data_IF_492734632498
#
_entry.id   IF_492734632498
#
_cell.length_a   1.000
_cell.length_b   1.000
_cell.length_c   1.000
_cell.angle_alpha   90.00
_cell.angle_beta   90.00
_cell.angle_gamma   90.00
#
_symmetry.space_group_name_H-M   'P 1'
#
loop_
_entity.id
_entity.type
_entity.pdbx_description
1 polymer ?
#
# COMPACT_ATOMS: atom_id res chain seq x y z
N UNK A 1 -3.70 -12.06 39.38
CA UNK A 1 -2.67 -13.08 38.56
C UNK A 1 -3.33 -13.63 37.22
N UNK A 2 -4.85 -14.43 37.56
CA UNK A 2 -5.74 -14.53 36.24
C UNK A 2 -5.90 -13.79 35.18
N UNK A 3 -5.95 -12.62 35.28
CA UNK A 3 -6.18 -11.42 34.13
C UNK A 3 -4.87 -11.71 33.83
N UNK A 4 -4.07 -11.53 34.26
CA UNK A 4 -2.78 -10.97 33.64
C UNK A 4 -1.85 -12.42 32.45
N UNK A 5 -2.48 -13.37 33.11
CA UNK A 5 -1.83 -14.64 32.27
C UNK A 5 -2.36 -14.88 31.01
N UNK A 6 -4.00 -14.48 31.62
CA UNK A 6 -4.83 -14.74 30.16
C UNK A 6 -4.32 -13.66 28.79
N UNK A 7 -4.39 -12.66 29.27
CA UNK A 7 -3.42 -11.19 28.81
C UNK A 7 -2.79 -11.57 27.94
N UNK A 8 -1.41 -11.84 28.90
CA UNK A 8 0.33 -12.35 28.30
C UNK A 8 -0.05 -13.21 27.52
N UNK A 9 -0.69 -14.84 27.65
CA UNK A 9 -0.77 -15.49 26.63
C UNK A 9 -1.64 -14.99 25.21
N UNK A 10 -2.74 -14.06 25.25
CA UNK A 10 -3.45 -13.93 24.30
C UNK A 10 -2.57 -13.05 23.25
N UNK A 11 -1.56 -11.52 24.20
CA UNK A 11 -0.69 -11.10 23.50
C UNK A 11 0.64 -11.98 23.31
N UNK A 12 1.21 -12.65 23.55
CA UNK A 12 2.38 -13.92 22.85
C UNK A 12 1.91 -14.82 21.83
N UNK A 13 0.54 -15.08 21.76
CA UNK A 13 -0.33 -15.34 20.55
C UNK A 13 -0.22 -15.14 19.56
N UNK A 14 -0.36 -13.81 19.82
CA UNK A 14 -1.45 -11.84 18.38
C UNK A 14 0.40 -12.19 17.73
N UNK A 15 1.11 -11.68 18.99
CA UNK A 15 2.38 -11.77 18.18
C UNK A 15 3.53 -12.99 17.68
N UNK A 16 2.69 -14.28 17.83
CA UNK A 16 3.95 -15.45 17.63
C UNK A 16 3.13 -15.54 15.77
N UNK A 17 1.53 -15.18 15.69
CA UNK A 17 0.79 -15.58 14.25
C UNK A 17 1.40 -13.96 13.38
N UNK A 18 1.77 -12.75 13.83
CA UNK A 18 1.71 -12.30 13.40
C UNK A 18 3.05 -12.28 13.08
N UNK A 19 3.93 -12.22 13.34
CA UNK A 19 5.82 -12.31 13.02
C UNK A 19 5.92 -13.63 12.28
N UNK A 20 4.77 -14.86 12.31
CA UNK A 20 5.10 -16.13 11.59
C UNK A 20 4.36 -15.22 10.08
N UNK A 21 3.65 -14.49 9.79
CA UNK A 21 2.58 -14.00 8.79
C UNK A 21 3.64 -13.16 8.64
N UNK A 22 4.34 -12.31 8.76
CA UNK A 22 5.18 -11.33 8.38
C UNK A 22 6.79 -12.01 7.66
N UNK A 23 6.93 -13.14 8.21
CA UNK A 23 8.23 -14.04 8.37
C UNK A 23 8.01 -14.14 6.69
N UNK A 24 6.51 -14.75 6.17
CA UNK A 24 6.18 -15.51 5.12
C UNK A 24 6.31 -14.58 4.14
N UNK A 25 6.05 -12.91 4.15
CA UNK A 25 5.78 -11.96 3.48
C UNK A 25 7.34 -11.46 3.14
N UNK A 26 8.01 -11.42 4.21
CA UNK A 26 9.38 -11.25 4.03
C UNK A 26 10.14 -12.03 3.11
N UNK A 27 9.97 -13.48 2.94
CA UNK A 27 10.73 -14.68 2.58
C UNK A 27 10.50 -14.39 1.13
N UNK A 28 9.26 -13.58 0.47
CA UNK A 28 8.91 -13.51 -0.64
C UNK A 28 9.41 -12.48 -1.48
N UNK A 29 10.74 -12.08 -1.09
CA UNK A 29 11.05 -10.38 -1.31
C UNK A 29 12.45 -11.64 -2.18
N UNK A 30 13.22 -12.56 -1.42
CA UNK A 30 14.21 -13.29 -2.04
C UNK A 30 14.47 -13.79 -3.10
N UNK A 31 12.87 -13.60 -3.42
CA UNK A 31 12.53 -14.12 -4.86
C UNK A 31 12.24 -13.12 -5.86
N UNK A 32 12.23 -11.96 -5.30
CA UNK A 32 12.72 -10.72 -6.54
C UNK A 32 14.19 -10.24 -6.66
N UNK A 33 13.92 -9.30 -8.10
CA UNK A 33 15.33 -8.97 -8.79
C UNK A 33 15.39 -7.56 -7.82
N UNK A 34 16.69 -7.37 -8.18
CA UNK A 34 17.10 -5.88 -7.32
C UNK A 34 16.58 -4.81 -8.07
N UNK A 35 16.04 -3.56 -7.24
CA UNK A 35 15.66 -2.51 -7.75
C UNK A 35 16.82 -1.88 -7.42
N UNK A 36 16.98 -0.16 -8.32
CA UNK A 36 18.19 0.85 -8.06
C UNK A 36 18.18 1.12 -6.36
N UNK A 37 19.32 1.48 -5.90
CA UNK A 37 19.59 1.55 -5.02
C UNK A 37 18.65 2.94 -3.83
N UNK A 38 18.72 2.76 -2.69
CA UNK A 38 17.82 4.22 -2.52
C UNK A 38 18.87 4.95 -2.11
N UNK A 39 18.57 6.42 -2.22
CA UNK A 39 19.68 7.36 -2.48
C UNK A 39 18.56 8.26 -1.69
N UNK A 40 19.60 9.57 -1.28
CA UNK A 40 18.77 10.65 -1.00
C UNK A 40 17.77 11.01 0.32
N UNK A 41 17.97 9.89 1.17
CA UNK A 41 17.14 10.13 2.09
C UNK A 41 16.95 10.96 3.06
N UNK A 42 17.22 12.14 3.01
CA UNK A 42 16.19 13.01 3.99
C UNK A 42 15.79 14.05 2.70
N UNK A 43 15.88 14.10 1.11
CA UNK A 43 14.59 14.06 0.59
C UNK A 43 13.30 13.38 0.47
N UNK A 44 13.43 11.98 0.64
CA UNK A 44 12.69 11.15 0.48
C UNK A 44 11.95 11.02 2.05
N UNK A 45 12.54 11.27 2.98
CA UNK A 45 11.67 11.90 4.67
C UNK A 45 10.97 12.78 4.46
N UNK A 46 11.42 14.03 3.88
CA UNK A 46 10.58 15.13 3.55
C UNK A 46 9.23 14.99 2.52
N UNK A 47 9.41 14.27 1.10
CA UNK A 47 8.27 13.52 0.43
C UNK A 47 7.47 12.68 1.23
N UNK A 48 7.97 12.36 2.42
CA UNK A 48 7.04 11.01 3.24
C UNK A 48 6.45 12.19 4.39
N UNK A 49 6.69 13.10 5.18
CA UNK A 49 6.24 13.95 5.65
C UNK A 49 5.17 14.42 5.21
N UNK A 50 5.68 15.06 3.63
CA UNK A 50 4.89 16.03 3.22
C UNK A 50 3.76 15.15 2.71
N UNK A 51 3.49 14.01 2.27
CA UNK A 51 2.41 13.00 1.63
C UNK A 51 1.72 12.16 2.36
N UNK A 52 2.48 11.84 3.63
CA UNK A 52 1.85 10.51 4.61
C UNK A 52 1.64 11.67 5.81
N UNK A 53 1.79 12.54 6.49
CA UNK A 53 1.74 13.44 7.54
C UNK A 53 0.64 14.17 7.32
N UNK A 54 1.58 15.37 6.21
CA UNK A 54 0.48 16.33 5.06
C UNK A 54 -0.38 15.95 4.26
N UNK A 55 -0.53 14.71 4.06
CA UNK A 55 -1.79 14.16 2.93
C UNK A 55 -1.96 14.74 2.05
N UNK A 56 -0.87 15.18 1.78
CA UNK A 56 -1.12 16.64 0.42
C UNK A 56 -1.85 15.69 -1.03
N UNK A 57 -1.77 14.22 -1.05
CA UNK A 57 -1.98 13.35 -1.92
C UNK A 57 -3.59 13.23 -2.08
N UNK A 58 -3.93 13.02 -0.63
CA UNK A 58 -5.31 12.46 -0.01
C UNK A 58 -6.51 13.88 -0.05
N UNK A 59 -5.64 15.14 -0.01
CA UNK A 59 -6.41 16.07 -0.23
C UNK A 59 -6.67 16.59 -1.36
N UNK A 60 -6.19 16.32 -2.35
CA UNK A 60 -7.06 16.18 -4.01
C UNK A 60 -7.59 16.04 -3.82
N UNK A 61 -8.90 15.22 -3.23
CA UNK A 61 -9.90 15.36 -2.85
C UNK A 61 -10.54 15.82 -1.25
N UNK A 62 -11.15 16.73 -1.37
CA UNK A 62 -11.22 17.72 -0.18
C UNK A 62 -12.23 16.89 1.04
N UNK A 63 -13.52 16.93 0.99
CA UNK A 63 -14.42 15.67 1.53
C UNK A 63 -13.76 14.58 2.13
N UNK A 64 -13.69 13.72 0.85
CA UNK A 64 -13.28 12.51 1.34
C UNK A 64 -11.59 12.49 2.29
N UNK A 65 -10.82 13.39 1.93
CA UNK A 65 -9.60 13.79 2.29
C UNK A 65 -9.88 14.13 3.35
N UNK A 66 -10.71 15.09 3.92
CA UNK A 66 -10.82 15.31 5.08
C UNK A 66 -11.19 14.33 6.51
N UNK A 67 -12.34 13.31 5.94
CA UNK A 67 -12.77 12.50 6.79
C UNK A 67 -11.33 11.12 6.80
N UNK A 68 -11.05 11.01 5.56
CA UNK A 68 -9.93 10.27 5.86
C UNK A 68 -8.58 10.63 6.98
N UNK A 69 -8.09 12.41 6.61
CA UNK A 69 -7.26 12.88 7.96
C UNK A 69 -7.36 12.25 9.37
N UNK A 70 -8.76 13.00 9.66
CA UNK A 70 -9.52 13.12 10.64
C UNK A 70 -9.38 11.04 11.48
N UNK A 71 -9.44 9.98 10.31
CA UNK A 71 -9.03 8.61 10.94
C UNK A 71 -7.45 8.83 11.11
N UNK A 72 -6.74 9.34 10.18
CA UNK A 72 -4.98 8.89 10.67
C UNK A 72 -4.58 9.59 11.55
N UNK A 73 -4.92 11.16 11.82
CA UNK A 73 -4.54 11.92 13.11
C UNK A 73 -4.97 10.86 13.91
N UNK A 74 -6.43 10.78 14.27
CA UNK A 74 -7.02 9.52 15.30
C UNK A 74 -6.34 8.68 15.76
N UNK A 75 -6.37 7.89 14.81
CA UNK A 75 -5.07 6.58 15.10
C UNK A 75 -3.67 6.89 15.51
N UNK A 76 -3.26 7.61 14.74
CA UNK A 76 -1.85 8.42 15.83
C UNK A 76 -2.18 8.92 17.10
N UNK A 77 -2.62 9.41 17.42
CA UNK A 77 -3.23 9.88 18.73
C UNK A 77 -3.80 8.61 19.79
N UNK A 78 -4.62 8.00 19.02
CA UNK A 78 -5.31 6.45 19.80
C UNK A 78 -3.87 6.05 19.81
N UNK A 79 -2.99 5.59 19.00
CA UNK A 79 -1.86 4.49 19.63
C UNK A 79 -1.07 4.88 20.43
N UNK A 80 -1.10 6.25 20.95
CA UNK A 80 -0.68 6.24 22.25
C UNK A 80 -1.19 5.95 23.58
N UNK A 81 -2.24 6.01 23.43
CA UNK A 81 -3.50 5.21 24.87
C UNK A 81 -3.38 3.73 24.30
N UNK A 82 -3.12 3.39 23.23
CA UNK A 82 -3.17 2.04 23.27
C UNK A 82 -1.99 1.04 23.77
N UNK A 83 -0.83 2.17 23.45
CA UNK A 83 0.64 1.36 24.41
C UNK A 83 -0.10 1.32 25.72
N UNK A 84 -0.29 2.58 26.19
CA UNK A 84 -0.75 2.23 27.82
C UNK A 84 -1.67 1.11 27.84
N UNK A 85 -2.46 1.00 27.52
CA UNK A 85 -3.40 -0.45 27.29
C UNK A 85 -2.46 -1.51 27.53
N UNK A 86 -1.53 -1.69 26.47
CA UNK A 86 -0.72 -3.20 26.86
C UNK A 86 0.09 -3.52 27.75
N UNK A 87 0.68 -2.18 28.02
CA UNK A 87 1.72 -1.98 29.60
C UNK A 87 0.67 -2.77 30.79
N UNK A 88 -0.49 -1.55 30.55
CA UNK A 88 -1.04 -2.18 31.86
C UNK A 88 -1.77 -3.61 31.68
N UNK A 89 -2.39 -4.27 30.92
CA UNK A 89 -2.65 -5.07 30.57
C UNK A 89 -1.68 -6.03 31.03
N UNK A 90 -0.32 -6.14 30.70
CA UNK A 90 0.62 -7.44 31.43
C UNK A 90 1.15 -6.69 33.11
N UNK A 91 1.15 -5.67 33.29
CA UNK A 91 1.46 -5.24 34.56
C UNK A 91 0.73 -5.40 35.47
N UNK A 92 -0.80 -5.58 34.86
CA UNK A 92 -2.13 -5.58 35.79
C UNK A 92 -2.41 -3.61 36.51
N UNK A 93 -1.91 -3.27 35.94
CA UNK A 93 -2.49 -1.81 36.37
C UNK A 93 -3.07 -0.71 35.09
N UNK A 94 -3.58 0.39 35.91
CA UNK A 94 -5.01 0.51 35.20
C UNK A 94 -4.42 1.76 34.51
N UNK A 95 -3.85 2.95 34.64
CA UNK A 95 -2.66 3.70 33.85
C UNK A 95 -1.35 3.97 34.66
N UNK A 96 -0.78 3.21 33.68
CA UNK A 96 0.55 3.30 34.04
C UNK A 96 1.50 4.26 33.26
N UNK A 97 0.54 5.14 32.57
CA UNK A 97 1.74 6.13 31.82
C UNK A 97 1.12 7.75 32.83
N UNK A 98 0.03 7.70 33.57
CA UNK A 98 -0.38 8.85 34.67
C UNK A 98 0.65 9.71 35.25
N UNK A 99 1.70 9.08 35.33
CA UNK A 99 2.87 10.05 36.03
C UNK A 99 3.70 11.06 34.99
N UNK A 100 2.55 11.31 33.91
CA UNK A 100 2.67 12.04 33.11
C UNK A 100 2.18 13.53 33.16
N UNK A 101 1.36 13.37 34.35
CA UNK A 101 0.66 14.31 34.55
C UNK A 101 -0.09 15.34 33.36
N UNK A 102 0.43 16.64 33.33
CA UNK A 102 -0.92 17.17 32.34
C UNK A 102 -0.73 16.90 30.55
N UNK A 103 0.51 16.13 30.58
CA UNK A 103 0.70 15.36 28.85
C UNK A 103 0.00 14.04 29.15
N UNK A 104 -0.20 13.36 29.98
CA UNK A 104 -1.56 12.56 30.21
C UNK A 104 -3.21 12.84 30.04
N UNK A 105 -2.87 13.39 30.31
CA UNK A 105 -4.51 14.44 30.40
C UNK A 105 -4.53 15.02 29.18
N UNK A 106 -3.76 15.86 28.34
CA UNK A 106 -3.98 16.09 26.62
C UNK A 106 -4.25 14.97 25.97
N UNK A 107 -3.36 13.86 26.03
CA UNK A 107 -3.29 12.38 25.71
C UNK A 107 -4.52 11.82 25.68
N UNK A 108 -5.25 11.85 26.80
CA UNK A 108 -6.44 11.17 26.81
C UNK A 108 -7.51 11.72 26.57
N UNK A 109 -7.54 12.97 26.80
CA UNK A 109 -8.92 14.08 26.05
C UNK A 109 -8.60 14.06 24.38
N UNK A 110 -7.79 14.30 23.54
CA UNK A 110 -7.38 13.88 22.34
C UNK A 110 -7.77 12.99 21.83
N UNK A 111 -7.27 11.96 22.65
CA UNK A 111 -7.62 10.44 22.38
C UNK A 111 -9.26 10.10 22.14
N UNK A 112 -10.18 10.59 23.07
CA UNK A 112 -11.22 10.20 23.42
C UNK A 112 -11.96 11.14 22.11
N UNK A 113 -11.63 12.72 22.16
CA UNK A 113 -12.30 13.08 21.26
C UNK A 113 -12.51 13.16 19.95
N UNK A 114 -11.55 12.30 19.60
CA UNK A 114 -10.85 11.49 18.32
C UNK A 114 -11.50 10.39 18.20
N UNK A 115 -11.87 9.76 18.99
CA UNK A 115 -12.79 8.49 19.27
C UNK A 115 -13.66 8.32 18.42
N UNK A 116 -14.61 9.86 18.95
CA UNK A 116 -15.87 9.82 18.59
C UNK A 116 -15.89 10.81 16.88
N UNK A 117 -14.62 11.58 16.57
CA UNK A 117 -14.56 12.08 15.09
C UNK A 117 -14.06 11.03 14.24
N UNK A 118 -13.47 9.88 14.66
CA UNK A 118 -13.17 8.20 13.60
C UNK A 118 -14.39 7.74 13.89
N UNK A 119 -14.85 7.27 14.68
CA UNK A 119 -16.79 6.66 14.73
C UNK A 119 -17.57 7.54 13.72
N UNK A 120 -17.38 8.63 13.65
CA UNK A 120 -18.30 9.94 12.87
C UNK A 120 -17.96 9.24 11.22
N UNK A 121 -16.68 9.82 11.12
CA UNK A 121 -15.71 9.02 9.89
C UNK A 121 -16.04 8.01 9.30
N UNK A 122 -15.91 6.66 9.97
CA UNK A 122 -16.28 5.53 9.67
C UNK A 122 -17.72 5.08 9.33
N UNK A 123 -18.62 5.96 9.96
CA UNK A 123 -20.66 5.35 9.88
C UNK A 123 -20.53 6.40 8.30
N UNK A 124 -19.65 7.60 7.95
CA UNK A 124 -20.14 7.92 6.34
C UNK A 124 -18.82 7.37 5.29
N UNK A 125 -18.17 6.63 6.02
CA UNK A 125 -17.41 5.58 4.74
C UNK A 125 -18.33 4.42 4.44
N UNK A 126 -18.87 3.83 6.21
CA UNK A 126 -19.58 2.34 5.64
C UNK A 126 -21.20 3.25 4.96
N UNK A 127 -21.62 4.23 5.24
CA UNK A 127 -22.82 4.38 4.17
C UNK A 127 -22.24 4.75 2.78
N UNK A 128 -20.93 5.37 3.05
CA UNK A 128 -20.87 5.87 1.01
C UNK A 128 -20.19 4.73 0.42
N UNK A 129 -20.02 3.32 1.27
CA UNK A 129 -19.56 2.22 0.59
C UNK A 129 -20.89 0.92 0.24
N UNK A 130 -21.48 1.13 1.18
CA UNK A 130 -22.79 0.40 0.84
C UNK A 130 -23.80 0.71 0.41
N UNK A 131 -24.13 2.12 0.42
CA UNK A 131 -25.61 2.83 -0.45
C UNK A 131 -25.28 3.58 -1.69
N UNK A 132 -23.73 4.33 -1.50
CA UNK A 132 -23.06 5.33 -2.50
C UNK A 132 -22.58 3.97 -3.87
N UNK A 133 -23.57 4.04 -4.60
CA UNK A 133 -22.69 2.83 -6.27
C UNK A 133 -21.38 3.90 -6.54
N UNK A 134 -20.40 4.02 -6.02
CA UNK A 134 -19.24 4.61 -6.54
C UNK A 134 -18.27 4.28 -7.66
N UNK A 135 -18.43 4.40 -8.67
CA UNK A 135 -18.07 3.83 -10.08
C UNK A 135 -16.39 3.30 -9.98
N UNK A 136 -15.93 4.16 -9.25
CA UNK A 136 -14.15 3.49 -8.89
C UNK A 136 -13.98 2.19 -8.24
N UNK A 137 -15.14 2.04 -6.85
CA UNK A 137 -15.02 0.74 -6.28
C UNK A 137 -15.66 -0.53 -7.28
N UNK A 138 -15.60 -0.39 -8.46
CA UNK A 138 -16.02 -1.38 -9.13
C UNK A 138 -15.23 -1.43 -10.26
N UNK A 139 -15.49 -2.66 -11.02
CA UNK A 139 -14.17 -3.26 -12.14
C UNK A 139 -14.16 -4.65 -12.03
N UNK A 140 -14.09 -4.85 -12.70
CA UNK A 140 -13.29 -6.17 -13.31
C UNK A 140 -12.32 -7.30 -12.29
N UNK A 141 -11.63 -6.51 -11.93
CA UNK A 141 -10.57 -6.62 -10.84
C UNK A 141 -11.63 -7.07 -9.24
N UNK A 142 -12.57 -6.37 -9.32
CA UNK A 142 -13.16 -6.29 -7.92
C UNK A 142 -14.00 -7.43 -7.59
N UNK A 143 -13.57 -8.27 -7.10
CA UNK A 143 -14.03 -9.57 -6.40
C UNK A 143 -15.20 -9.22 -5.40
N UNK A 144 -16.27 -9.83 -4.95
CA UNK A 144 -17.04 -10.14 -3.54
C UNK A 144 -16.02 -10.06 -2.47
N UNK A 145 -15.31 -10.45 -2.23
CA UNK A 145 -13.68 -10.61 -1.52
C UNK A 145 -13.72 -9.00 -1.25
N UNK A 146 -13.30 -8.59 -2.05
CA UNK A 146 -12.87 -7.25 -2.42
C UNK A 146 -14.02 -6.43 -1.69
N UNK A 147 -14.69 -6.56 -1.55
CA UNK A 147 -15.86 -5.78 -0.78
C UNK A 147 -16.37 -6.11 0.36
N UNK A 148 -16.27 -7.18 0.53
CA UNK A 148 -16.24 -7.56 2.32
C UNK A 148 -15.31 -7.18 2.79
N UNK A 149 -14.03 -7.83 2.51
CA UNK A 149 -13.06 -7.29 3.35
C UNK A 149 -12.69 -5.81 3.78
N UNK A 150 -13.72 -4.59 3.01
CA UNK A 150 -13.32 -3.12 3.17
C UNK A 150 -14.61 -3.07 4.05
N UNK A 151 -15.47 -3.99 3.94
CA UNK A 151 -16.82 -3.43 4.61
C UNK A 151 -16.33 -3.76 6.41
N UNK A 152 -15.71 -5.47 6.55
CA UNK A 152 -15.05 -6.00 7.59
C UNK A 152 -13.78 -5.23 8.25
N UNK A 153 -12.61 -4.47 7.52
CA UNK A 153 -12.31 -3.07 7.83
C UNK A 153 -12.72 -2.09 8.41
N UNK A 154 -13.42 -1.32 8.19
CA UNK A 154 -14.22 -0.64 8.21
C UNK A 154 -15.49 -0.91 9.72
N UNK A 155 -16.32 -1.99 9.85
CA UNK A 155 -16.98 -2.12 10.71
C UNK A 155 -15.76 -2.63 12.11
N UNK A 156 -14.55 -3.51 11.84
CA UNK A 156 -13.75 -3.51 13.07
C UNK A 156 -13.18 -2.21 13.65
N UNK A 157 -12.56 -1.19 12.51
CA UNK A 157 -12.38 0.09 13.40
C UNK A 157 -13.79 1.01 13.97
N UNK A 158 -15.05 0.53 13.79
CA UNK A 158 -16.17 1.16 14.24
C UNK A 158 -16.50 0.18 15.59
N UNK A 159 -16.33 -0.76 15.66
CA UNK A 159 -16.03 -1.44 17.50
C UNK A 159 -15.13 -1.43 17.74
N UNK A 160 -14.15 -1.07 17.55
CA UNK A 160 -12.87 -0.46 18.19
C UNK A 160 -13.16 0.92 18.39
N UNK A 161 -13.71 1.75 17.99
CA UNK A 161 -14.40 3.08 18.98
C UNK A 161 -15.23 3.12 19.33
N UNK A 162 -16.29 2.15 19.32
CA UNK A 162 -17.42 2.02 20.02
C UNK A 162 -16.99 1.60 21.29
N UNK A 163 -15.84 0.51 21.52
CA UNK A 163 -15.56 -0.09 22.82
C UNK A 163 -14.35 0.83 23.58
N UNK A 164 -13.70 1.55 22.61
CA UNK A 164 -12.90 2.89 23.12
C UNK A 164 -13.60 3.79 24.26
N UNK A 165 -14.57 4.37 23.77
CA UNK A 165 -15.79 5.53 24.36
C UNK A 165 -16.25 4.55 25.55
N UNK A 166 -16.96 3.22 25.19
CA UNK A 166 -17.37 2.16 26.19
C UNK A 166 -16.56 1.93 27.85
N UNK A 167 -15.22 1.97 27.49
CA UNK A 167 -14.70 1.75 28.46
C UNK A 167 -14.12 2.87 28.98
N UNK A 168 -14.36 4.00 28.27
CA UNK A 168 -13.97 5.38 29.08
C UNK A 168 -14.92 5.86 29.68
N UNK A 169 -15.98 5.92 29.06
CA UNK A 169 -17.83 6.11 29.48
C UNK A 169 -17.55 5.25 30.90
N UNK A 170 -17.58 3.85 31.14
CA UNK A 170 -17.27 3.04 32.41
C UNK A 170 -16.45 3.45 33.10
N UNK A 171 -15.21 3.78 33.02
CA UNK A 171 -13.97 4.12 34.12
C UNK A 171 -14.60 5.33 34.59
N UNK A 172 -14.88 6.41 33.74
CA UNK A 172 -15.47 7.76 34.67
C UNK A 172 -16.77 7.57 35.80
N UNK A 173 -17.51 6.85 35.09
CA UNK A 173 -18.65 6.29 35.96
C UNK A 173 -18.74 5.59 37.30
N UNK A 174 -17.51 4.27 37.42
CA UNK A 174 -17.12 3.38 38.12
C UNK A 174 -15.79 4.22 38.92
N UNK A 175 -15.41 4.50 38.98
CA UNK A 175 -14.42 5.61 39.67
C UNK A 175 -15.28 6.93 40.51
N UNK A 176 -15.80 7.27 39.96
CA UNK A 176 -17.21 8.48 40.72
C UNK A 176 -18.05 7.82 41.72
N UNK A 177 -18.80 6.67 41.28
CA UNK A 177 -19.60 5.55 42.35
C UNK A 177 -18.55 4.93 43.38
N UNK A 178 -16.99 4.84 43.02
CA UNK A 178 -16.11 4.12 43.41
C UNK A 178 -15.57 5.73 44.93
N UNK A 179 -15.56 6.60 44.77
CA UNK A 179 -15.11 7.75 45.01
C UNK A 179 -13.22 7.72 44.75
N UNK A 180 -12.95 7.10 43.25
CA UNK A 180 -11.47 6.90 43.04
C UNK A 180 -11.45 8.27 42.48
N UNK A 181 -9.71 8.33 42.25
CA UNK A 181 -9.31 9.72 41.44
C UNK A 181 -9.57 9.04 39.71
N UNK A 182 -9.81 9.87 38.82
CA UNK A 182 -9.85 10.01 37.29
C UNK A 182 -8.58 10.27 37.27
N UNK A 183 -7.77 9.31 36.13
CA UNK A 183 -6.62 9.79 35.99
C UNK A 183 -6.72 9.75 34.26
N UNK A 184 -6.72 11.26 33.71
CA UNK A 184 -6.86 11.80 32.47
C UNK A 184 -8.06 12.38 32.20
N UNK A 185 -7.97 13.64 31.32
CA UNK A 185 -9.36 13.93 30.95
C UNK A 185 -10.34 13.09 29.84
N UNK A 186 -11.55 13.13 30.24
CA UNK A 186 -12.27 12.42 29.18
C UNK A 186 -13.67 13.26 28.92
N UNK A 187 -13.49 14.30 27.47
CA UNK A 187 -14.36 15.54 27.57
C UNK A 187 -16.00 14.27 26.61
N UNK A 188 -15.84 13.39 26.17
CA UNK A 188 -16.35 12.74 25.26
C UNK A 188 -18.01 12.26 26.16
N UNK A 189 -16.57 10.79 26.26
CA UNK A 189 -16.87 10.15 27.22
C UNK A 189 -17.84 10.89 28.81
N UNK A 190 -17.43 11.60 29.45
CA UNK A 190 -18.14 12.50 30.31
C UNK A 190 -19.15 13.31 30.12
N UNK A 191 -19.61 13.30 28.94
CA UNK A 191 -20.94 13.55 28.22
C UNK A 191 -21.36 12.27 28.57
N UNK A 192 -21.05 11.45 27.81
CA UNK A 192 -22.13 10.34 27.58
C UNK A 192 -22.14 9.64 28.64
N UNK A 193 -21.32 9.90 29.75
CA UNK A 193 -21.94 9.24 31.00
C UNK A 193 -22.81 10.00 31.02
N UNK A 194 -22.93 11.69 31.61
CA UNK A 194 -23.65 12.28 32.06
C UNK A 194 -25.18 12.03 31.43
N UNK A 195 -25.27 11.45 29.97
CA UNK A 195 -26.45 11.99 29.03
C UNK A 195 -27.30 10.20 30.02
N UNK A 196 -26.50 9.32 30.22
CA UNK A 196 -27.18 7.93 30.07
C UNK A 196 -27.58 7.53 31.58
N UNK A 197 -27.52 8.78 32.28
CA UNK A 197 -28.19 8.45 33.87
C UNK A 197 -27.88 7.02 34.27
N UNK A 198 -26.26 6.52 34.24
CA UNK A 198 -25.79 5.45 34.84
C UNK A 198 -25.37 5.66 35.96
N UNK A 199 -26.13 4.92 36.60
CA UNK A 199 -25.29 5.38 38.41
C UNK A 199 -25.17 4.46 39.33
N UNK A 200 -25.50 2.70 39.20
CA UNK A 200 -25.23 1.51 39.13
C UNK A 200 -23.53 1.27 39.42
N UNK A 201 -22.60 1.26 39.91
CA UNK A 201 -21.49 0.60 40.55
C UNK A 201 -21.11 -0.67 39.37
N UNK A 202 -22.12 -1.52 39.96
CA UNK A 202 -21.53 -2.74 39.10
C UNK A 202 -21.71 -2.88 37.78
N UNK A 203 -22.92 -2.23 37.05
CA UNK A 203 -23.15 -2.27 35.79
C UNK A 203 -21.49 -1.09 35.12
N UNK A 204 -21.37 0.04 35.82
CA UNK A 204 -20.44 0.77 35.15
C UNK A 204 -19.10 0.19 35.05
N UNK A 205 -18.35 -1.00 35.84
CA UNK A 205 -17.42 -1.88 36.06
C UNK A 205 -17.40 -3.11 34.88
N UNK A 206 -19.04 -3.25 34.70
CA UNK A 206 -19.09 -4.53 33.83
C UNK A 206 -18.77 -3.51 32.45
N UNK A 207 -19.65 -2.45 32.08
CA UNK A 207 -19.26 -1.50 30.65
C UNK A 207 -17.99 -1.30 30.72
N UNK A 208 -16.45 -1.10 31.94
CA UNK A 208 -15.75 -0.48 31.24
C UNK A 208 -15.18 -1.90 31.34
N UNK A 209 -15.20 -3.23 32.20
CA UNK A 209 -14.22 -4.67 31.83
C UNK A 209 -14.26 -4.85 30.56
N UNK A 210 -15.88 -4.96 29.94
CA UNK A 210 -15.99 -6.04 28.76
C UNK A 210 -15.72 -5.40 27.86
N UNK A 211 -16.13 -3.63 27.87
CA UNK A 211 -15.01 -2.86 26.58
C UNK A 211 -13.46 -2.76 26.63
N UNK A 212 -13.46 -3.27 27.64
CA UNK A 212 -11.56 -2.87 27.55
C UNK A 212 -11.11 -4.08 27.06
N UNK A 213 -11.43 -5.39 27.51
CA UNK A 213 -11.09 -6.64 26.60
C UNK A 213 -11.48 -6.64 25.47
N UNK A 214 -12.98 -6.33 24.91
CA UNK A 214 -13.59 -6.06 23.63
C UNK A 214 -12.49 -5.58 22.62
N UNK A 215 -12.30 -4.23 23.04
CA UNK A 215 -11.11 -3.49 22.62
C UNK A 215 -9.56 -4.05 22.66
N UNK A 216 -9.04 -4.55 23.68
CA UNK A 216 -7.86 -5.31 23.45
C UNK A 216 -7.76 -6.58 22.42
N UNK A 217 -8.71 -7.35 22.88
CA UNK A 217 -8.51 -8.56 21.92
C UNK A 217 -9.07 -8.07 20.63
N UNK A 218 -9.70 -7.43 20.34
CA UNK A 218 -10.36 -6.40 18.86
C UNK A 218 -8.87 -6.21 18.33
N UNK A 219 -7.98 -5.32 18.74
CA UNK A 219 -6.53 -4.89 18.46
C UNK A 219 -5.56 -6.38 17.82
N UNK A 220 -5.72 -7.21 19.03
CA UNK A 220 -5.07 -8.26 18.24
C UNK A 220 -5.20 -9.13 17.26
N UNK A 221 -6.80 -9.54 17.20
CA UNK A 221 -7.09 -9.62 16.18
C UNK A 221 -6.70 -9.18 14.83
N UNK A 222 -6.92 -7.78 14.65
CA UNK A 222 -7.21 -6.65 13.95
C UNK A 222 -6.14 -6.90 13.25
N UNK A 223 -4.50 -6.86 14.30
CA UNK A 223 -3.42 -6.70 13.92
C UNK A 223 -2.97 -8.06 12.95
N UNK A 224 -3.22 -9.09 13.41
CA UNK A 224 -3.26 -10.68 12.57
C UNK A 224 -4.00 -10.67 11.19
N UNK A 225 -5.09 -9.70 11.33
CA UNK A 225 -5.85 -9.62 10.12
C UNK A 225 -5.63 -8.74 9.05
N UNK A 226 -4.58 -7.67 9.49
CA UNK A 226 -4.44 -6.79 8.34
C UNK A 226 -3.21 -7.03 6.96
N UNK A 227 -2.06 -8.29 7.23
CA UNK A 227 -1.72 -8.43 6.24
C UNK A 227 -2.86 -8.89 5.16
N UNK A 228 -3.69 -10.07 5.33
CA UNK A 228 -4.44 -10.59 4.37
C UNK A 228 -5.88 -9.88 3.98
N UNK A 229 -6.00 -8.31 4.18
CA UNK A 229 -6.55 -7.10 4.20
C UNK A 229 -6.06 -6.08 3.20
N UNK A 230 -6.95 -5.20 2.72
CA UNK A 230 -6.89 -3.85 2.00
C UNK A 230 -6.55 -2.76 3.44
N UNK A 231 -6.65 -3.04 4.39
CA UNK A 231 -6.47 -2.60 5.40
C UNK A 231 -4.84 -2.50 6.12
N UNK A 232 -4.38 -3.60 5.15
CA UNK A 232 -2.50 -3.32 5.61
C UNK A 232 -1.93 -1.78 5.15
N UNK A 233 -2.83 -1.30 4.31
CA UNK A 233 -2.36 0.06 3.62
C UNK A 233 -1.67 0.89 5.33
N UNK A 234 -2.18 0.62 6.18
CA UNK A 234 -1.47 0.87 7.39
C UNK A 234 -0.33 1.24 7.89
N UNK A 235 0.16 0.15 7.27
CA UNK A 235 2.21 -0.22 7.17
C UNK A 235 2.43 0.31 6.62
N UNK A 236 2.32 -0.23 5.22
CA UNK A 236 2.53 -0.17 3.91
C UNK A 236 2.77 1.52 3.07
N UNK A 237 1.64 1.95 3.46
CA UNK A 237 1.60 3.31 3.27
C UNK A 237 2.54 4.30 3.35
N UNK A 238 3.35 4.58 4.82
CA UNK A 238 4.16 5.10 5.29
C UNK A 238 5.68 5.09 4.45
N UNK A 239 6.00 3.77 4.70
CA UNK A 239 7.27 3.33 4.22
C UNK A 239 7.69 3.02 2.20
N UNK A 240 6.00 3.19 1.94
CA UNK A 240 6.43 2.97 -0.10
C UNK A 240 6.46 4.70 -0.20
N UNK A 241 5.76 5.53 0.64
CA UNK A 241 5.92 7.01 0.22
C UNK A 241 7.51 7.31 0.29
N UNK A 242 8.05 6.75 1.40
CA UNK A 242 9.72 6.76 1.36
C UNK A 242 10.22 6.65 0.40
N UNK A 243 10.13 4.80 -0.13
CA UNK A 243 10.77 4.51 -1.31
C UNK A 243 10.12 4.83 -2.70
N UNK A 244 9.34 6.08 -2.46
CA UNK A 244 9.19 6.94 -3.89
C UNK A 244 10.29 7.29 -4.90
N UNK A 245 9.88 7.40 -5.90
CA UNK A 245 10.75 7.75 -7.24
C UNK A 245 10.90 8.93 -6.55
N UNK A 246 11.83 9.59 -7.49
CA UNK A 246 12.27 11.22 -7.27
C UNK A 246 12.56 11.77 -8.43
N UNK A 247 12.84 10.71 -9.12
CA UNK A 247 13.16 11.38 -10.92
C UNK A 247 11.78 11.68 -11.48
N UNK A 248 11.81 12.29 -11.80
CA UNK A 248 10.70 12.61 -13.31
C UNK A 248 9.92 11.06 -13.47
N UNK A 249 8.29 11.50 -13.35
CA UNK A 249 7.65 10.54 -14.30
C UNK A 249 7.65 10.31 -15.81
N UNK A 250 7.91 9.36 -15.97
CA UNK A 250 7.99 9.24 -17.49
C UNK A 250 9.27 9.03 -17.69
N UNK A 251 10.03 9.24 -17.22
CA UNK A 251 11.64 8.75 -17.41
C UNK A 251 11.78 7.62 -16.96
N UNK A 252 12.03 6.86 -18.03
CA UNK A 252 12.34 5.22 -18.30
C UNK A 252 14.01 4.94 -17.72
N UNK A 253 14.35 3.72 -17.06
CA UNK A 253 15.48 3.19 -17.08
C UNK A 253 16.00 2.34 -18.37
N UNK A 254 17.22 2.82 -18.01
CA UNK A 254 17.87 1.81 -19.91
C UNK A 254 18.30 0.51 -18.31
N UNK A 255 18.21 -0.74 -19.15
CA UNK A 255 18.15 -1.98 -18.54
C UNK A 255 19.83 -2.65 -19.10
N UNK A 256 20.41 -2.63 -17.81
CA UNK A 256 21.84 -2.36 -17.68
C UNK A 256 22.28 -3.66 -18.57
N UNK A 257 21.54 -4.82 -18.57
CA UNK A 257 22.31 -5.95 -19.07
C UNK A 257 22.51 -5.36 -20.86
N UNK A 258 21.14 -4.93 -20.91
CA UNK A 258 20.94 -4.32 -22.62
C UNK A 258 22.03 -3.37 -23.05
N UNK A 259 22.20 -2.38 -22.09
CA UNK A 259 23.23 -0.62 -22.28
C UNK A 259 24.84 -1.53 -21.71
N UNK A 260 25.08 -2.79 -21.63
CA UNK A 260 26.45 -3.50 -21.51
C UNK A 260 26.27 -3.78 -22.62
N UNK A 261 25.28 -4.61 -23.56
CA UNK A 261 25.73 -5.21 -24.85
C UNK A 261 25.85 -3.93 -25.93
N UNK A 262 25.08 -3.32 -25.83
CA UNK A 262 24.72 -2.03 -27.12
C UNK A 262 26.48 -1.49 -26.81
N UNK A 263 26.94 -1.13 -25.84
CA UNK A 263 27.99 -0.62 -25.38
C UNK A 263 29.10 -1.05 -26.31
N UNK A 264 28.86 -2.34 -25.97
CA UNK A 264 30.28 -3.79 -26.32
C UNK A 264 30.10 -3.50 -27.72
N UNK A 265 28.81 -3.19 -28.33
CA UNK A 265 28.64 -3.41 -29.76
C UNK A 265 29.36 -2.00 -30.35
N UNK A 266 29.17 -0.86 -29.42
CA UNK A 266 29.44 0.45 -30.73
C UNK A 266 30.49 0.28 -29.69
N UNK A 267 31.34 0.42 -28.87
CA UNK A 267 33.08 -0.40 -28.94
C UNK A 267 33.58 -1.61 -28.62
N UNK A 268 33.84 -2.02 -30.12
CA UNK A 268 34.32 -3.41 -29.94
C UNK A 268 35.85 -3.72 -28.74
N UNK A 269 36.68 -2.66 -28.61
CA UNK A 269 37.94 -2.65 -28.11
C UNK A 269 37.61 -2.60 -26.48
N UNK A 270 36.16 -2.53 -25.92
CA UNK A 270 35.97 -3.12 -24.42
C UNK A 270 35.53 -4.57 -24.50
N UNK A 271 35.19 -5.59 -25.52
CA UNK A 271 34.62 -6.38 -25.32
C UNK A 271 35.69 -7.69 -24.40
N UNK A 272 36.73 -7.31 -24.15
CA UNK A 272 37.25 -8.22 -23.33
C UNK A 272 37.14 -8.01 -21.74
N UNK A 273 36.13 -7.28 -21.35
CA UNK A 273 35.25 -7.18 -20.03
C UNK A 273 34.09 -8.37 -20.29
N UNK A 274 33.89 -9.02 -20.93
CA UNK A 274 32.76 -9.72 -20.74
C UNK A 274 32.47 -10.34 -19.18
N UNK A 275 30.88 -10.65 -19.42
CA UNK A 275 30.62 -11.20 -18.39
C UNK A 275 31.12 -12.61 -18.21
N UNK A 276 31.88 -12.89 -16.86
CA UNK A 276 32.38 -14.48 -16.29
C UNK A 276 31.50 -15.39 -17.35
N UNK A 277 32.42 -16.48 -17.50
CA UNK A 277 31.43 -17.75 -18.27
C UNK A 277 30.41 -18.30 -17.19
N UNK A 278 29.37 -18.73 -17.47
CA UNK A 278 28.45 -19.47 -16.47
C UNK A 278 27.39 -18.61 -16.02
N UNK A 279 27.30 -17.06 -16.01
CA UNK A 279 26.92 -16.25 -16.21
C UNK A 279 25.08 -16.42 -16.60
N UNK A 280 24.24 -16.83 -16.08
CA UNK A 280 22.99 -17.09 -17.29
C UNK A 280 22.26 -16.09 -18.07
N UNK A 281 22.01 -15.87 -18.59
CA UNK A 281 21.35 -14.84 -19.63
C UNK A 281 19.77 -15.05 -18.67
N UNK A 282 20.01 -13.16 -18.69
CA UNK A 282 19.20 -12.57 -17.86
C UNK A 282 18.13 -12.09 -18.60
N UNK A 283 16.99 -12.83 -18.23
CA UNK A 283 15.57 -12.51 -18.92
C UNK A 283 15.14 -10.92 -19.48
N UNK A 284 15.22 -10.42 -20.43
CA UNK A 284 14.56 -8.96 -20.67
C UNK A 284 13.52 -8.60 -19.64
N UNK A 285 13.28 -7.69 -19.24
CA UNK A 285 11.64 -7.23 -18.58
C UNK A 285 11.28 -7.98 -17.48
N UNK A 286 10.25 -8.57 -17.69
CA UNK A 286 9.05 -8.77 -16.58
C UNK A 286 8.30 -9.85 -17.35
N UNK A 287 8.40 -11.37 -16.90
CA UNK A 287 7.36 -12.66 -17.74
C UNK A 287 6.31 -12.78 -16.12
N UNK A 288 7.38 -13.18 -15.23
CA UNK A 288 6.08 -13.61 -13.97
C UNK A 288 7.03 -13.03 -12.72
N UNK A 289 6.30 -13.51 -11.69
CA UNK A 289 6.50 -12.95 -10.48
C UNK A 289 8.10 -12.98 -9.77
N UNK A 290 8.81 -13.75 -10.57
CA UNK A 290 9.98 -14.00 -10.06
C UNK A 290 11.22 -13.00 -10.85
N UNK A 291 10.67 -11.99 -12.04
CA UNK A 291 11.14 -10.83 -12.36
C UNK A 291 10.65 -9.85 -12.13
N UNK A 292 9.94 -9.77 -10.93
CA UNK A 292 9.84 -8.39 -10.76
C UNK A 292 10.94 -8.13 -9.45
N UNK A 293 11.06 -6.84 -9.56
CA UNK A 293 11.75 -5.69 -8.50
C UNK A 293 11.57 -6.35 -6.73
N UNK A 294 12.04 -6.07 -5.81
CA UNK A 294 11.46 -5.93 -4.77
C UNK A 294 10.61 -4.95 -4.74
N UNK A 295 11.07 -3.29 -4.87
CA UNK A 295 10.21 -2.76 -5.38
C UNK A 295 9.01 -2.69 -6.03
N UNK A 296 8.59 -3.38 -6.99
CA UNK A 296 7.08 -3.52 -7.30
C UNK A 296 6.78 -4.13 -6.66
N UNK A 297 6.97 -5.50 -6.36
CA UNK A 297 6.09 -6.17 -5.19
C UNK A 297 6.15 -5.72 -3.61
N UNK A 298 6.85 -4.84 -3.37
CA UNK A 298 6.34 -3.50 -2.23
C UNK A 298 5.12 -2.94 -2.57
N UNK A 299 5.11 -2.01 -3.59
CA UNK A 299 4.10 -1.10 -4.37
C UNK A 299 2.93 -1.94 -4.71
N UNK A 300 2.85 -3.37 -5.13
CA UNK A 300 1.69 -4.21 -5.08
C UNK A 300 0.82 -4.41 -3.79
N UNK A 301 1.46 -4.84 -2.39
CA UNK A 301 1.62 -5.23 -1.34
C UNK A 301 0.93 -3.80 -0.52
N UNK A 302 1.44 -2.14 -1.05
CA UNK A 302 0.79 -1.26 -0.65
C UNK A 302 -0.20 -0.94 -1.32
N UNK A 303 -0.75 -1.09 -2.82
CA UNK A 303 -1.72 -0.71 -3.39
C UNK A 303 -3.01 -1.18 -2.13
N UNK A 304 -3.81 0.31 -2.37
CA UNK A 304 -4.74 0.35 -1.07
C UNK A 304 -6.19 -0.04 -2.09
N UNK A 305 -5.96 -0.57 -3.32
CA UNK A 305 -7.12 -1.19 -3.82
C UNK A 305 -8.32 0.90 -4.01
N UNK A 306 -8.37 1.72 -3.86
CA UNK A 306 -8.49 2.57 -3.79
C UNK A 306 -9.31 3.00 -5.52
N UNK A 307 -8.86 2.72 -6.22
CA UNK A 307 -9.62 3.26 -7.64
C UNK A 307 -8.81 4.80 -8.29
N UNK A 308 -8.07 5.23 -7.11
CA UNK A 308 -8.08 6.54 -8.33
C UNK A 308 -6.96 6.57 -9.52
N UNK A 309 -6.32 5.68 -9.43
CA UNK A 309 -5.34 5.15 -10.70
C UNK A 309 -6.38 4.89 -11.84
N UNK A 310 -7.48 3.78 -11.73
CA UNK A 310 -8.26 3.46 -12.63
C UNK A 310 -8.76 4.71 -13.13
N UNK A 311 -9.19 5.48 -12.48
CA UNK A 311 -10.85 6.56 -12.28
C UNK A 311 -10.27 7.61 -13.74
N UNK A 312 -8.84 7.77 -13.30
CA UNK A 312 -7.96 8.72 -14.32
C UNK A 312 -7.24 7.96 -15.98
N UNK A 313 -7.55 7.03 -15.62
CA UNK A 313 -6.45 5.99 -17.01
C UNK A 313 -7.19 6.48 -18.25
N UNK A 314 -6.98 6.93 -18.93
CA UNK A 314 -7.77 7.24 -20.21
C UNK A 314 -8.30 6.49 -21.06
N UNK A 315 -7.12 4.81 -21.03
CA UNK A 315 -7.94 3.79 -21.59
C UNK A 315 -9.00 3.30 -20.97
N UNK A 316 -8.85 3.21 -19.66
CA UNK A 316 -10.15 2.51 -19.07
C UNK A 316 -11.04 3.64 -19.17
N UNK A 317 -11.37 4.92 -19.23
CA UNK A 317 -12.30 5.64 -19.53
C UNK A 317 -12.96 5.60 -20.90
N UNK A 318 -12.05 5.12 -21.89
CA UNK A 318 -12.48 4.98 -23.47
C UNK A 318 -12.76 3.21 -23.52
N UNK A 319 -12.99 2.89 -22.24
CA UNK A 319 -13.56 1.29 -22.57
C UNK A 319 -12.63 0.13 -22.70
N UNK A 320 -11.55 0.30 -22.64
CA UNK A 320 -10.64 -0.55 -22.86
C UNK A 320 -10.16 -1.36 -21.43
N UNK A 321 -9.85 -2.73 -21.73
CA UNK A 321 -9.25 -3.33 -20.29
C UNK A 321 -8.47 -2.78 -19.67
N UNK A 322 -7.88 -2.27 -19.44
CA UNK A 322 -7.01 -1.60 -18.57
C UNK A 322 -7.04 -0.89 -17.61
N UNK A 323 -6.87 -1.80 -16.11
CA UNK A 323 -7.01 -1.22 -15.21
C UNK A 323 -5.58 -0.51 -14.31
N UNK A 324 -5.14 0.59 -14.31
CA UNK A 324 -3.72 0.51 -13.68
C UNK A 324 -3.84 -0.50 -11.81
N UNK A 325 -5.18 -0.01 -11.48
CA UNK A 325 -4.90 -0.61 -10.34
C UNK A 325 -4.86 -2.45 -10.17
N UNK A 326 -5.32 -3.05 -11.29
CA UNK A 326 -5.41 -4.24 -11.41
C UNK A 326 -4.37 -4.59 -11.82
N UNK A 327 -3.65 -4.23 -12.31
CA UNK A 327 -1.60 -4.91 -12.73
C UNK A 327 -1.13 -5.09 -11.02
N UNK A 328 -1.11 -4.16 -10.46
CA UNK A 328 -0.84 -4.51 -9.09
C UNK A 328 -1.60 -5.39 -8.24
N UNK A 329 -2.87 -5.72 -8.28
CA UNK A 329 -3.64 -6.59 -7.69
C UNK A 329 -2.90 -7.77 -7.94
N UNK A 330 -2.91 -8.19 -9.56
CA UNK A 330 -2.83 -9.62 -9.76
C UNK A 330 -1.26 -10.03 -9.95
N UNK A 331 -0.25 -8.44 -9.65
CA UNK A 331 1.09 -9.13 -9.34
C UNK A 331 1.14 -9.71 -7.69
N UNK A 332 0.50 -8.71 -6.94
CA UNK A 332 -0.05 -9.48 -5.64
C UNK A 332 -0.54 -10.82 -4.92
N UNK A 333 -1.27 -11.07 -6.32
CA UNK A 333 -2.36 -12.47 -6.38
C UNK A 333 -1.49 -13.56 -6.94
N UNK A 334 -0.57 -13.10 -8.52
CA UNK A 334 0.65 -14.30 -8.41
C UNK A 334 1.82 -14.26 -7.28
N UNK A 335 2.36 -13.57 -6.97
CA UNK A 335 3.21 -14.10 -5.80
C UNK A 335 2.48 -14.75 -4.43
N UNK A 336 1.22 -14.34 -4.49
CA UNK A 336 0.47 -15.14 -3.30
C UNK A 336 0.19 -16.61 -3.52
N UNK A 337 0.42 -16.54 -4.90
CA UNK A 337 -0.13 -18.26 -5.85
C UNK A 337 1.55 -18.74 -5.93
N UNK A 338 2.61 -18.05 -6.51
CA UNK A 338 3.42 -19.05 -6.87
C UNK A 338 4.76 -19.03 -6.13
N UNK A 339 4.86 -17.75 -4.78
CA UNK A 339 5.51 -17.42 -4.05
C UNK A 339 6.07 -18.70 -3.32
N UNK A 340 4.88 -19.36 -2.36
CA UNK A 340 4.84 -20.58 -1.54
C UNK A 340 5.53 -21.49 -1.85
N UNK A 341 5.74 -21.61 -3.22
CA UNK A 341 6.18 -22.77 -3.88
C UNK A 341 7.34 -22.90 -4.41
N UNK A 342 7.68 -21.81 -5.05
CA UNK A 342 8.84 -21.44 -5.39
C UNK A 342 9.88 -21.44 -4.04
N UNK A 343 9.40 -20.57 -2.49
CA UNK A 343 10.63 -21.20 -1.94
C UNK A 343 10.30 -22.71 -1.06
N UNK A 344 9.33 -23.25 -1.56
CA UNK A 344 9.31 -24.72 -0.94
C UNK A 344 10.18 -25.52 -1.84
N UNK A 345 10.21 -25.45 -3.54
CA UNK A 345 10.58 -26.28 -4.45
C UNK A 345 11.60 -25.35 -5.94
N UNK A 346 12.28 -24.61 -4.98
CA UNK A 346 13.07 -23.62 -5.47
C UNK A 346 13.04 -22.55 -6.47
N UNK A 347 13.54 -21.64 -7.07
CA UNK A 347 13.05 -20.57 -7.84
C UNK A 347 12.62 -20.84 -9.06
N UNK A 348 13.01 -21.57 -9.66
CA UNK A 348 12.35 -22.32 -10.87
C UNK A 348 11.62 -23.15 -11.17
N UNK A 349 10.95 -22.95 -9.67
CA UNK A 349 9.37 -23.80 -10.06
C UNK A 349 8.28 -23.18 -11.30
N UNK A 350 7.79 -23.85 -11.88
CA UNK A 350 6.94 -23.71 -13.10
C UNK A 350 6.16 -24.07 -12.41
N UNK A 351 4.20 -23.53 -12.64
CA UNK A 351 3.16 -24.15 -12.51
C UNK A 351 2.13 -23.67 -13.14
N UNK A 352 3.13 -23.83 -14.60
CA UNK A 352 2.70 -23.46 -16.39
C UNK A 352 1.04 -22.25 -16.45
N UNK A 353 1.97 -21.14 -15.60
CA UNK A 353 1.16 -20.06 -15.14
C UNK A 353 2.18 -18.86 -15.51
N UNK A 354 1.66 -17.62 -16.27
CA UNK A 354 2.49 -16.10 -15.51
C UNK A 354 1.67 -15.06 -15.27
N UNK A 355 2.38 -14.24 -14.92
CA UNK A 355 2.07 -12.92 -14.65
C UNK A 355 1.51 -12.13 -16.60
N UNK A 356 2.43 -12.54 -17.26
CA UNK A 356 1.60 -11.87 -18.26
C UNK A 356 0.63 -12.72 -18.89
N UNK A 357 -0.61 -12.77 -19.71
CA UNK A 357 -1.26 -13.59 -20.50
C UNK A 357 -2.86 -14.24 -19.36
N UNK A 358 -1.74 -15.29 -18.28
CA UNK A 358 -2.86 -15.53 -17.02
C UNK A 358 -3.43 -14.96 -16.79
N UNK A 359 -2.45 -13.80 -16.10
CA UNK A 359 -3.25 -12.67 -14.85
C UNK A 359 -3.61 -11.26 -15.70
N UNK A 360 -2.39 -10.80 -16.43
CA UNK A 360 -2.58 -9.72 -17.11
C UNK A 360 -2.51 -9.77 -18.68
N UNK A 361 -3.48 -9.21 -19.49
CA UNK A 361 -3.32 -9.52 -21.04
C UNK A 361 -2.70 -8.61 -21.72
N UNK A 362 -2.23 -9.19 -23.27
CA UNK A 362 -1.19 -8.43 -23.58
C UNK A 362 -2.06 -6.80 -24.16
N UNK A 363 -3.67 -7.16 -24.54
CA UNK A 363 -4.43 -5.43 -24.42
C UNK A 363 -4.32 -4.74 -23.37
N UNK A 364 -3.85 -5.17 -21.82
CA UNK A 364 -4.09 -4.57 -21.49
C UNK A 364 -2.47 -3.88 -21.17
N UNK A 365 -2.17 -4.44 -21.50
CA UNK A 365 -0.57 -3.97 -21.35
C UNK A 365 -0.16 -3.08 -22.51
N UNK A 366 -1.20 -3.62 -23.69
CA UNK A 366 -0.62 -2.27 -25.04
C UNK A 366 -1.32 -1.24 -24.95
N UNK A 367 -2.81 -0.94 -24.17
CA UNK A 367 -3.65 -0.02 -23.85
C UNK A 367 -3.05 1.15 -23.38
N UNK A 368 -1.81 0.74 -22.82
CA UNK A 368 -1.25 1.98 -21.56
C UNK A 368 -0.67 3.14 -22.51
N UNK A 369 -0.81 4.17 -22.59
CA UNK A 369 0.13 5.18 -22.95
C UNK A 369 0.85 5.81 -22.45
N UNK A 370 1.52 5.44 -21.30
CA UNK A 370 2.33 5.72 -20.48
C UNK A 370 2.30 7.55 -20.10
N UNK A 371 1.12 7.78 -20.13
CA UNK A 371 1.00 9.46 -19.84
C UNK A 371 1.12 9.69 -18.31
N UNK A 372 1.26 8.76 -17.36
CA UNK A 372 1.70 8.54 -15.87
C UNK A 372 0.55 9.42 -15.22
N UNK A 373 -0.90 9.25 -15.10
CA UNK A 373 -1.74 10.02 -14.43
C UNK A 373 -2.06 9.13 -13.59
N UNK A 374 -1.75 8.23 -14.11
CA UNK A 374 -2.13 6.94 -12.69
C UNK A 374 -1.28 7.26 -11.37
N UNK A 375 0.18 7.31 -11.73
CA UNK A 375 1.40 7.73 -10.97
C UNK A 375 1.16 9.10 -10.39
N UNK A 376 0.80 10.02 -11.08
CA UNK A 376 0.43 11.21 -10.54
C UNK A 376 -0.73 11.31 -9.81
N UNK A 377 -1.40 10.31 -9.52
CA UNK A 377 -2.50 10.64 -8.68
C UNK A 377 -2.77 9.26 -7.94
N UNK A 378 -1.94 8.60 -7.38
CA UNK A 378 -1.73 7.60 -6.68
C UNK A 378 -1.50 8.46 -5.25
N UNK A 379 -1.94 7.79 -4.16
CA UNK A 379 -1.96 8.80 -2.80
C UNK A 379 -0.35 7.94 -2.04
N UNK A 380 -0.35 7.11 -2.08
CA UNK A 380 0.93 6.56 -2.14
C UNK A 380 2.02 6.37 -3.07
N UNK A 381 2.30 7.04 -4.09
CA UNK A 381 3.27 7.39 -5.21
C UNK A 381 3.64 6.11 -5.80
N UNK A 382 2.50 4.87 -5.72
CA UNK A 382 3.03 3.98 -6.97
C UNK A 382 3.11 4.03 -8.19
N UNK A 383 4.44 3.80 -8.93
CA UNK A 383 4.13 3.86 -10.17
C UNK A 383 4.11 3.08 -11.15
N UNK A 384 2.84 2.86 -11.70
CA UNK A 384 1.90 1.77 -12.31
C UNK A 384 2.57 2.22 -13.72
N UNK A 385 3.22 2.46 -14.70
CA UNK A 385 3.39 2.29 -15.49
C UNK A 385 4.54 2.01 -15.59
N UNK A 386 5.53 1.93 -14.80
CA UNK A 386 7.40 1.07 -14.42
C UNK A 386 6.78 -0.43 -15.18
N UNK A 387 6.36 -0.97 -14.12
CA UNK A 387 5.72 -2.72 -13.96
C UNK A 387 5.37 -2.95 -15.59
N UNK A 388 4.22 -2.04 -16.20
CA UNK A 388 3.70 -2.32 -17.85
C UNK A 388 4.90 -2.24 -18.80
N UNK A 389 5.95 -1.73 -18.58
CA UNK A 389 6.36 -1.47 -19.47
C UNK A 389 7.76 -1.96 -19.52
N UNK A 390 7.79 -2.85 -18.25
CA UNK A 390 8.72 -4.07 -17.84
C UNK A 390 8.43 -4.98 -18.79
N UNK A 391 6.73 -5.46 -18.13
CA UNK A 391 6.28 -5.96 -19.19
C UNK A 391 6.53 -6.21 -20.87
N UNK A 392 6.16 -4.90 -21.08
CA UNK A 392 6.42 -4.77 -22.60
C UNK A 392 7.76 -5.15 -23.08
N UNK A 393 8.45 -4.87 -22.40
CA UNK A 393 10.13 -5.18 -22.94
C UNK A 393 9.93 -6.23 -22.76
N UNK A 394 9.75 -7.69 -22.17
CA UNK A 394 10.33 -8.78 -22.28
C UNK A 394 8.66 -9.45 -23.37
N UNK A 395 7.79 -9.15 -23.66
CA UNK A 395 7.08 -9.46 -24.91
C UNK A 395 7.72 -8.90 -26.33
N UNK A 396 8.27 -7.83 -26.17
CA UNK A 396 9.47 -7.42 -27.31
C UNK A 396 10.56 -8.52 -27.38
N UNK A 397 11.52 -7.93 -26.29
CA UNK A 397 12.57 -8.58 -26.70
C UNK A 397 12.90 -10.26 -26.97
N UNK A 398 12.11 -10.62 -26.20
CA UNK A 398 12.47 -11.81 -25.60
C UNK A 398 11.08 -13.25 -26.43
N UNK A 399 10.13 -12.41 -27.24
CA UNK A 399 9.13 -12.87 -27.57
C UNK A 399 8.88 -12.62 -29.26
N UNK A 400 9.62 -11.15 -29.32
CA UNK A 400 8.95 -10.60 -30.33
C UNK A 400 7.21 -9.78 -30.84
N UNK A 401 6.94 -10.31 -29.40
CA UNK A 401 5.38 -10.23 -29.65
C UNK A 401 5.38 -8.45 -29.24
N UNK A 402 4.72 -8.15 -30.77
CA UNK A 402 4.11 -6.29 -30.39
C UNK A 402 3.07 -6.33 -31.36
N UNK A 403 2.11 -4.94 -31.30
CA UNK A 403 1.22 -4.83 -32.29
C UNK A 403 1.90 -4.64 -33.44
N UNK A 404 1.21 -4.79 -34.81
CA UNK A 404 1.61 -5.11 -35.69
C UNK A 404 2.62 -3.46 -36.23
N UNK A 405 1.66 -2.29 -36.22
CA UNK A 405 2.39 -0.91 -36.17
C UNK A 405 3.78 -0.60 -35.45
N UNK A 406 3.52 -1.07 -34.59
CA UNK A 406 4.88 -1.28 -33.80
C UNK A 406 6.08 -1.94 -33.75
N UNK A 407 5.80 -3.41 -34.32
CA UNK A 407 6.76 -3.86 -35.47
C UNK A 407 7.43 -3.68 -36.35
N UNK A 408 6.27 -2.64 -37.16
CA UNK A 408 6.91 -1.90 -38.78
C UNK A 408 8.05 -0.51 -38.10
N UNK A 409 7.41 -0.09 -36.86
CA UNK A 409 8.27 1.31 -36.43
C UNK A 409 9.71 0.52 -36.10
N UNK A 410 9.44 -0.78 -35.10
CA UNK A 410 11.22 -1.24 -34.67
C UNK A 410 11.89 -1.96 -36.32
N UNK A 411 11.14 -2.27 -36.59
CA UNK A 411 11.89 -2.71 -37.69
C UNK A 411 12.51 -1.44 -39.17
N UNK A 412 11.76 -0.36 -39.04
CA UNK A 412 12.13 0.69 -39.68
C UNK A 412 13.49 1.62 -38.82
N UNK A 413 13.26 1.43 -37.66
CA UNK A 413 14.75 2.02 -36.95
C UNK A 413 16.09 1.02 -36.95
N UNK A 414 15.05 0.16 -36.70
CA UNK A 414 16.51 -0.69 -36.90
C UNK A 414 17.36 -0.58 -38.14
N UNK A 415 16.61 -0.56 -39.28
CA UNK A 415 17.24 -0.59 -40.94
C UNK A 415 17.72 0.39 -41.43
N UNK A 416 16.56 1.77 -41.44
CA UNK A 416 16.65 3.09 -41.64
C UNK A 416 17.17 4.22 -40.91
N UNK A 417 17.23 3.90 -39.46
CA UNK A 417 17.36 4.91 -38.49
C UNK A 417 16.51 5.93 -37.98
N UNK A 418 15.22 5.68 -38.59
CA UNK A 418 13.99 6.33 -38.71
C UNK A 418 12.49 5.48 -37.77
N UNK A 419 12.18 6.14 -37.31
CA UNK A 419 10.37 5.36 -37.12
C UNK A 419 10.17 5.27 -38.55
N UNK A 420 9.87 6.10 -39.66
CA UNK A 420 8.91 5.90 -40.61
C UNK A 420 9.87 5.04 -41.82
N UNK A 421 9.14 4.76 -42.79
CA UNK A 421 9.60 3.88 -44.02
C UNK A 421 9.94 4.72 -45.11
N UNK A 422 11.27 5.76 -44.53
CA UNK A 422 11.94 6.34 -45.62
C UNK A 422 13.60 5.87 -45.74
N UNK A 423 14.08 6.54 -47.10
CA UNK A 423 15.44 6.01 -47.27
C UNK A 423 16.38 6.96 -46.15
N UNK A 424 17.20 6.21 -45.62
CA UNK A 424 17.96 7.05 -44.77
C UNK A 424 18.33 8.17 -45.31
N UNK A 425 19.12 8.73 -46.72
CA UNK A 425 19.58 9.80 -47.48
C UNK A 425 18.35 10.83 -47.26
N UNK A 426 16.97 10.71 -46.74
CA UNK A 426 16.15 11.32 -46.66
C UNK A 426 15.96 11.70 -45.21
N UNK A 427 16.87 11.14 -44.75
CA UNK A 427 16.41 11.38 -42.70
C UNK A 427 16.70 12.88 -42.36
N UNK A 428 17.53 13.67 -43.19
CA UNK A 428 18.00 14.92 -43.08
C UNK A 428 16.98 15.97 -43.43
N UNK A 429 15.78 15.21 -44.16
CA UNK A 429 15.00 16.23 -44.97
C UNK A 429 14.26 17.46 -43.98
N UNK A 430 13.70 17.24 -43.22
CA UNK A 430 12.89 17.93 -42.22
C UNK A 430 14.16 19.25 -41.31
N UNK A 431 15.52 19.00 -41.50
CA UNK A 431 15.85 19.93 -41.27
C UNK A 431 16.39 20.82 -42.38
N UNK A 432 16.04 20.85 -43.62
CA UNK A 432 16.34 21.77 -44.83
C UNK A 432 15.51 22.65 -44.06
N UNK A 433 16.70 24.16 -44.37
CA UNK A 433 16.25 25.20 -43.83
C UNK A 433 16.09 25.63 -42.38
N UNK A 434 16.60 24.60 -41.56
CA UNK A 434 17.15 24.74 -40.35
C UNK A 434 18.65 24.91 -40.22
N UNK A 435 18.81 26.15 -39.48
CA UNK A 435 20.30 26.69 -39.12
C UNK A 435 20.86 25.37 -38.01
N UNK A 436 20.49 23.82 -37.98
CA UNK A 436 21.08 23.50 -37.19
C UNK A 436 22.68 22.94 -37.16
N UNK A 437 23.29 22.95 -36.23
CA UNK A 437 24.96 22.68 -36.20
C UNK A 437 24.73 21.42 -35.84
N UNK A 438 25.31 20.56 -37.53
CA UNK A 438 25.47 19.06 -36.90
C UNK A 438 26.81 19.08 -37.41
N UNK A 439 27.55 18.89 -35.64
CA UNK A 439 29.22 18.35 -35.51
C UNK A 439 29.07 17.01 -35.28
#
# INVERSE_FOLDING_TARGET
MDKQLIFSVALLLTFAVFFFTVYRIVSLFRLTKPAPPVRDFGKRFILMLNVAFGQTKIFRRPVTGFFHALVFWGFCVILLGSIEMVIDGVAGLEKSLSFLGPLHDIIMASGDIFALLVLLSILVFLVRRIFLKIRRFEGIEMKKKSHIDAVVSLSLILLLMVTLLGMNTGYIIYSGTEGRPVHGIYPVSSLIAGLTGFSGSRGAYLLMETSWWSHILLIFFFANYLPYSKHFHVFMSVPNVFLSRLEPLGKLYNMENVTREVKLMMNPETAFSAAPEGTPAERFGVKDAEDVTWKNYFDALSCTECGRCTAVCPANLTGKKLSPRKIMMDLRARMKEKGPAMIKNGKDYNDGRSLIRDYITEEELWACTTCNACAKECPININHPSLIVDMRRYLVMEEGSAPGELKAVFANIENNGAPWQYSPEDRLNWATNLEINVN
#
